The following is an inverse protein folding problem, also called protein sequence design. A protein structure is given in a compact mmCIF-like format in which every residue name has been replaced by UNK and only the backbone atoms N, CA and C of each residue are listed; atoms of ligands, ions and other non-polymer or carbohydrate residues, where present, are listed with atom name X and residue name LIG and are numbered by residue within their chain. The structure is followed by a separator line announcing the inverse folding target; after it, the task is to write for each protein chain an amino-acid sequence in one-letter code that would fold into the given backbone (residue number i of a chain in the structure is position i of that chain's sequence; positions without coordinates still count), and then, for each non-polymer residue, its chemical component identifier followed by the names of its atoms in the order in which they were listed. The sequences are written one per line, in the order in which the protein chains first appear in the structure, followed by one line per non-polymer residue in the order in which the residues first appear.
data_IF_156510993043
#
_entry.id   IF_156510993043
#
_cell.length_a   1.000
_cell.length_b   1.000
_cell.length_c   1.000
_cell.angle_alpha   90.00
_cell.angle_beta   90.00
_cell.angle_gamma   90.00
#
_symmetry.space_group_name_H-M   'P 1'
#
loop_
_entity.id
_entity.type
_entity.pdbx_description
1 polymer ?
#
# COMPACT_ATOMS: atom_id res chain seq x y z
N UNK A 1 -67.54 25.74 25.76
CA UNK A 1 -68.05 24.40 25.65
C UNK A 1 -67.27 24.16 24.52
N UNK A 2 -66.51 23.24 24.62
CA UNK A 2 -65.72 22.09 23.64
C UNK A 2 -64.39 22.54 22.63
N UNK A 3 -63.69 21.85 22.76
CA UNK A 3 -62.18 21.36 21.86
C UNK A 3 -61.82 21.79 20.61
N UNK A 4 -60.72 21.37 20.42
CA UNK A 4 -60.23 22.28 19.25
C UNK A 4 -59.53 20.82 18.29
N UNK A 5 -59.25 20.39 16.67
CA UNK A 5 -57.68 20.56 16.95
C UNK A 5 -57.79 21.26 15.00
N UNK A 6 -55.98 21.68 15.47
CA UNK A 6 -55.25 21.59 14.05
C UNK A 6 -55.21 22.41 12.66
N UNK A 7 -54.39 22.90 12.29
CA UNK A 7 -53.05 22.79 11.04
C UNK A 7 -52.49 23.81 10.86
N UNK A 8 -51.18 23.58 10.57
CA UNK A 8 -50.10 24.10 9.91
C UNK A 8 -49.68 25.48 9.50
N UNK A 9 -48.51 26.10 9.97
CA UNK A 9 -47.25 26.21 9.43
C UNK A 9 -47.62 26.35 7.81
N UNK A 10 -47.16 27.56 8.07
CA UNK A 10 -46.03 28.16 6.89
C UNK A 10 -45.70 29.66 7.34
N UNK A 11 -44.10 29.89 8.31
CA UNK A 11 -43.07 30.73 8.19
C UNK A 11 -41.84 30.62 6.88
N UNK A 12 -42.61 31.60 5.84
CA UNK A 12 -41.54 32.69 5.72
C UNK A 12 -40.09 32.87 5.97
N UNK A 13 -39.08 32.93 4.85
CA UNK A 13 -38.34 33.73 4.17
C UNK A 13 -37.10 33.46 4.39
N UNK A 14 -36.36 33.51 3.23
CA UNK A 14 -34.67 33.47 2.39
C UNK A 14 -33.41 34.06 3.22
N UNK A 15 -32.28 33.49 3.35
CA UNK A 15 -31.38 33.97 4.16
C UNK A 15 -30.11 33.51 2.83
N UNK A 16 -29.58 34.22 1.90
CA UNK A 16 -28.00 34.39 1.77
C UNK A 16 -27.77 33.89 1.13
N UNK A 17 -27.29 34.12 -0.34
CA UNK A 17 -26.76 33.21 -1.25
C UNK A 17 -25.16 33.33 -1.28
N UNK A 18 -24.40 32.32 -0.12
CA UNK A 18 -22.94 32.22 -0.41
C UNK A 18 -22.81 31.64 -1.24
N UNK A 19 -22.31 32.27 -2.54
CA UNK A 19 -21.10 31.89 -3.55
C UNK A 19 -20.27 30.85 -2.86
N UNK A 20 -20.56 29.65 -3.05
CA UNK A 20 -19.53 28.86 -2.65
C UNK A 20 -18.44 28.81 -3.70
N UNK A 21 -17.49 29.24 -3.52
CA UNK A 21 -15.85 29.42 -4.23
C UNK A 21 -15.73 27.69 -4.29
N UNK A 22 -16.29 26.41 -5.00
CA UNK A 22 -15.85 25.28 -5.03
C UNK A 22 -14.93 24.74 -4.65
N UNK A 23 -14.05 24.45 -4.16
CA UNK A 23 -12.73 23.93 -3.66
C UNK A 23 -12.11 23.29 -5.00
N UNK A 24 -11.23 23.49 -4.95
CA UNK A 24 -10.65 22.90 -6.35
C UNK A 24 -10.05 21.78 -6.13
N UNK A 25 -10.65 20.46 -6.44
CA UNK A 25 -11.32 19.16 -6.26
C UNK A 25 -9.98 18.99 -6.21
N UNK A 26 -8.82 18.37 -4.89
CA UNK A 26 -7.94 17.55 -4.89
C UNK A 26 -8.27 15.84 -5.22
N UNK A 27 -9.43 15.28 -5.51
CA UNK A 27 -9.96 14.35 -5.13
C UNK A 27 -9.32 13.99 -6.74
N UNK A 28 -9.34 14.30 -7.52
CA UNK A 28 -8.79 13.51 -8.96
C UNK A 28 -7.59 13.78 -9.38
N UNK A 29 -6.11 13.91 -8.86
CA UNK A 29 -4.97 13.52 -8.71
C UNK A 29 -5.38 12.15 -7.89
N UNK A 30 -5.53 11.76 -6.71
CA UNK A 30 -5.19 11.15 -5.92
C UNK A 30 -5.90 9.73 -6.74
N UNK A 31 -6.67 9.81 -7.66
CA UNK A 31 -7.90 8.77 -7.75
C UNK A 31 -7.22 8.10 -9.29
N UNK A 32 -6.38 9.13 -9.91
CA UNK A 32 -5.53 9.00 -11.09
C UNK A 32 -4.32 7.75 -10.35
N UNK A 33 -3.82 8.34 -9.31
CA UNK A 33 -2.44 7.72 -9.09
C UNK A 33 -2.81 6.17 -8.40
N UNK A 34 -4.19 5.97 -7.46
CA UNK A 34 -4.47 4.53 -7.18
C UNK A 34 -4.47 3.81 -8.18
N UNK A 35 -4.74 3.91 -10.08
CA UNK A 35 -5.08 3.02 -10.99
C UNK A 35 -3.63 3.04 -11.72
N UNK A 36 -2.45 3.63 -11.26
CA UNK A 36 -1.38 3.68 -11.74
C UNK A 36 -0.60 2.21 -11.86
N UNK A 37 0.27 2.01 -12.89
CA UNK A 37 0.83 0.59 -12.61
C UNK A 37 2.00 0.70 -11.38
N UNK A 38 2.61 1.64 -11.06
CA UNK A 38 3.45 1.87 -9.81
C UNK A 38 2.95 2.27 -8.64
N UNK A 39 1.49 2.17 -8.77
CA UNK A 39 0.97 2.14 -7.13
C UNK A 39 0.34 0.96 -7.40
N UNK A 40 -0.26 0.47 -8.17
CA UNK A 40 -0.47 -0.97 -8.19
C UNK A 40 0.33 -2.23 -8.11
N UNK A 41 1.77 -2.29 -8.46
CA UNK A 41 2.92 -3.00 -8.35
C UNK A 41 3.22 -3.00 -6.66
N UNK A 42 3.24 -1.76 -6.32
CA UNK A 42 3.57 -1.62 -4.73
C UNK A 42 2.77 -2.37 -4.30
N UNK A 43 1.72 -2.12 -4.05
CA UNK A 43 0.60 -2.67 -3.51
C UNK A 43 0.39 -3.87 -3.28
N UNK A 44 0.74 -4.83 -4.57
CA UNK A 44 0.39 -6.28 -4.69
C UNK A 44 2.02 -6.59 -3.96
N UNK A 45 3.39 -5.71 -3.83
CA UNK A 45 4.47 -6.45 -3.42
C UNK A 45 4.09 -6.16 -1.82
N UNK A 46 3.92 -5.18 -1.28
CA UNK A 46 3.85 -4.97 0.40
C UNK A 46 2.79 -5.84 0.36
N UNK A 47 1.68 -6.34 0.10
CA UNK A 47 0.65 -7.10 0.73
C UNK A 47 1.26 -8.26 0.95
N UNK A 48 2.07 -8.80 -0.10
CA UNK A 48 2.75 -10.16 -0.47
C UNK A 48 4.01 -10.42 0.80
N UNK A 49 4.98 -8.89 0.89
CA UNK A 49 5.69 -8.78 1.89
C UNK A 49 5.42 -9.03 3.33
N UNK A 50 3.93 -8.39 3.30
CA UNK A 50 3.73 -8.39 4.64
C UNK A 50 2.88 -9.34 5.60
N UNK A 51 2.68 -10.17 4.93
CA UNK A 51 2.41 -11.39 4.88
C UNK A 51 3.30 -12.61 6.01
N UNK A 52 4.58 -12.42 4.55
CA UNK A 52 5.59 -12.95 4.77
C UNK A 52 6.19 -12.34 6.57
N UNK A 53 6.25 -11.01 6.69
CA UNK A 53 6.51 -10.68 8.24
C UNK A 53 5.39 -10.67 9.45
N UNK A 54 4.33 -11.54 9.05
CA UNK A 54 3.43 -11.61 10.16
C UNK A 54 4.23 -13.16 10.10
N UNK A 55 4.37 -14.04 9.40
CA UNK A 55 4.88 -15.29 9.71
C UNK A 55 6.55 -14.99 10.57
N UNK A 56 7.26 -14.36 10.51
CA UNK A 56 8.40 -13.65 10.89
C UNK A 56 8.40 -13.57 12.69
N UNK A 57 7.00 -12.50 12.78
CA UNK A 57 6.76 -12.50 14.29
C UNK A 57 6.07 -13.61 14.63
N UNK A 58 5.61 -13.91 14.79
CA UNK A 58 4.71 -15.29 15.53
C UNK A 58 5.70 -16.37 15.05
N UNK A 59 6.66 -16.60 14.45
CA UNK A 59 7.44 -17.48 14.74
C UNK A 59 8.85 -17.18 15.59
N UNK A 60 8.76 -15.77 15.84
CA UNK A 60 9.79 -15.30 16.91
C UNK A 60 9.16 -15.46 18.18
N UNK A 61 7.88 -15.18 18.14
CA UNK A 61 7.78 -15.53 19.70
C UNK A 61 7.57 -16.56 19.58
N UNK A 62 6.59 -17.85 18.63
CA UNK A 62 7.01 -18.95 19.29
C UNK A 62 8.44 -19.54 19.82
N UNK A 63 9.18 -18.92 18.96
CA UNK A 63 11.01 -19.25 19.53
C UNK A 63 11.49 -18.38 20.81
N UNK A 64 11.15 -17.42 21.01
CA UNK A 64 10.82 -16.81 22.60
C UNK A 64 10.39 -17.00 23.85
N UNK A 65 8.99 -18.13 23.18
CA UNK A 65 8.17 -18.58 24.03
C UNK A 65 8.63 -20.55 24.27
N UNK A 66 9.61 -20.84 23.73
CA UNK A 66 10.48 -22.23 23.80
C UNK A 66 9.49 -23.41 22.82
N UNK A 67 8.56 -23.04 22.37
CA UNK A 67 7.44 -24.01 21.33
C UNK A 67 8.93 -24.42 20.24
N UNK A 68 9.54 -25.24 20.54
CA UNK A 68 10.36 -25.62 19.71
C UNK A 68 9.99 -26.61 18.76
N UNK A 69 8.63 -27.54 18.85
CA UNK A 69 8.43 -28.46 17.88
C UNK A 69 7.59 -27.77 17.00
N UNK A 70 7.38 -26.13 17.32
CA UNK A 70 5.95 -25.21 16.28
C UNK A 70 7.20 -24.19 15.14
N UNK A 71 8.37 -24.62 15.30
CA UNK A 71 9.68 -23.86 14.52
C UNK A 71 9.54 -24.50 13.18
N UNK A 72 9.61 -25.85 13.13
CA UNK A 72 9.88 -26.68 11.77
C UNK A 72 8.63 -25.65 11.28
N UNK A 73 7.74 -25.71 11.30
CA UNK A 73 6.50 -25.45 10.63
C UNK A 73 6.01 -23.82 9.85
N UNK A 74 6.80 -22.97 11.03
CA UNK A 74 7.55 -21.82 10.41
C UNK A 74 8.27 -21.59 9.76
N UNK A 75 8.94 -22.24 9.99
CA UNK A 75 10.21 -22.24 8.81
C UNK A 75 9.41 -22.46 7.36
N UNK A 76 8.64 -23.57 7.45
CA UNK A 76 8.30 -23.99 6.22
C UNK A 76 7.27 -23.21 5.11
N UNK A 77 6.15 -22.65 6.32
CA UNK A 77 5.64 -21.34 5.88
C UNK A 77 6.18 -20.02 5.70
N UNK A 78 7.09 -19.89 6.23
CA UNK A 78 7.91 -18.54 5.42
C UNK A 78 8.59 -18.88 4.34
N UNK A 79 9.14 -20.08 4.25
CA UNK A 79 9.95 -20.34 2.76
C UNK A 79 8.87 -20.22 2.07
N UNK A 80 7.34 -21.04 1.67
CA UNK A 80 6.52 -20.58 1.01
C UNK A 80 5.78 -19.47 1.18
N UNK A 81 5.97 -18.98 1.90
CA UNK A 81 5.76 -16.87 1.53
C UNK A 81 6.57 -16.76 0.68
N UNK A 82 7.63 -17.06 1.00
CA UNK A 82 8.61 -16.35 0.27
C UNK A 82 8.17 -16.69 -1.23
N UNK A 83 8.48 -17.97 -1.33
CA UNK A 83 8.19 -18.01 -3.02
C UNK A 83 6.64 -17.69 -3.48
N UNK A 84 5.83 -17.51 -3.17
CA UNK A 84 4.46 -17.28 -3.37
C UNK A 84 5.01 -15.57 -3.75
N UNK A 85 5.76 -14.78 -2.51
CA UNK A 85 5.82 -13.57 -2.29
C UNK A 85 6.85 -13.13 -4.26
N UNK A 86 7.59 -14.18 -4.37
CA UNK A 86 8.48 -13.58 -5.52
C UNK A 86 7.63 -14.34 -6.58
N UNK A 87 7.04 -15.59 -6.61
CA UNK A 87 5.86 -15.18 -8.06
C UNK A 87 4.88 -14.23 -8.83
N UNK A 88 4.72 -13.56 -6.82
CA UNK A 88 3.51 -12.27 -7.51
C UNK A 88 4.38 -11.27 -7.82
N UNK A 89 5.73 -11.21 -7.32
CA UNK A 89 6.48 -9.66 -8.17
C UNK A 89 6.85 -10.23 -9.63
N UNK A 90 7.46 -11.62 -10.13
CA UNK A 90 7.51 -11.50 -11.29
C UNK A 90 6.14 -11.37 -12.15
N UNK A 91 4.72 -12.29 -11.76
CA UNK A 91 3.99 -11.31 -12.07
C UNK A 91 3.74 -9.73 -12.28
N UNK A 92 3.62 -9.36 -11.25
CA UNK A 92 3.54 -7.92 -10.90
C UNK A 92 4.41 -7.17 -11.92
N UNK A 93 5.72 -7.14 -11.87
CA UNK A 93 6.55 -7.17 -13.01
C UNK A 93 6.31 -6.67 -14.58
N UNK A 94 6.09 -8.04 -14.74
CA UNK A 94 5.77 -8.34 -16.17
C UNK A 94 4.02 -7.85 -16.51
N UNK A 95 3.28 -7.49 -15.65
CA UNK A 95 2.35 -6.46 -15.90
C UNK A 95 2.78 -4.90 -16.04
N UNK A 96 3.82 -4.43 -16.16
CA UNK A 96 4.19 -3.32 -16.27
C UNK A 96 4.20 -2.53 -17.76
N UNK A 97 3.68 -1.63 -18.10
CA UNK A 97 3.53 -1.17 -19.30
C UNK A 97 5.13 -0.65 -19.91
N UNK A 98 4.98 -1.26 -21.13
CA UNK A 98 6.52 -0.68 -22.41
C UNK A 98 6.19 0.55 -21.91
N UNK A 99 8.12 1.35 -22.67
CA UNK A 99 7.33 2.84 -23.46
C UNK A 99 7.73 3.41 -22.04
N UNK A 100 7.20 3.28 -20.75
CA UNK A 100 7.53 4.48 -19.85
C UNK A 100 8.60 5.43 -19.57
N UNK A 101 8.39 6.71 -18.62
CA UNK A 101 9.68 7.27 -18.68
C UNK A 101 11.29 6.48 -18.11
N UNK A 102 12.09 7.12 -18.40
CA UNK A 102 13.74 6.52 -17.89
C UNK A 102 13.67 6.69 -16.06
N UNK A 103 13.24 7.37 -16.14
CA UNK A 103 13.12 7.94 -14.47
C UNK A 103 12.20 6.86 -13.50
N UNK A 104 11.00 6.73 -13.80
CA UNK A 104 10.06 5.50 -13.38
C UNK A 104 10.63 4.15 -13.62
N UNK A 105 10.86 4.04 -14.48
CA UNK A 105 11.87 2.88 -15.07
C UNK A 105 12.57 2.48 -13.51
N UNK A 106 13.72 3.32 -13.70
CA UNK A 106 14.76 3.22 -12.48
C UNK A 106 14.26 3.00 -11.59
N UNK A 107 12.97 3.82 -10.78
CA UNK A 107 12.52 3.73 -9.67
C UNK A 107 11.49 2.66 -9.40
N UNK A 108 10.95 2.01 -9.82
CA UNK A 108 10.30 0.63 -9.95
C UNK A 108 11.93 -0.28 -9.92
N UNK A 109 12.25 0.07 -10.43
CA UNK A 109 14.09 -1.07 -10.58
C UNK A 109 14.70 -1.10 -8.90
N UNK A 110 14.60 -0.07 -8.57
CA UNK A 110 15.29 0.16 -6.94
C UNK A 110 14.21 -0.20 -6.05
N UNK A 111 13.31 0.09 -6.32
CA UNK A 111 12.55 -0.34 -5.28
C UNK A 111 12.52 -2.26 -5.36
N UNK A 112 11.89 -2.56 -6.74
CA UNK A 112 12.46 -3.96 -6.92
C UNK A 112 13.27 -4.67 -6.09
N UNK A 113 14.34 -3.92 -6.61
CA UNK A 113 15.65 -4.67 -5.77
C UNK A 113 15.81 -4.58 -4.12
N UNK A 114 15.27 -3.41 -3.89
CA UNK A 114 15.41 -3.10 -2.42
C UNK A 114 14.22 -4.27 -1.45
N UNK A 115 13.02 -4.41 -2.44
CA UNK A 115 11.71 -5.15 -1.61
C UNK A 115 12.51 -6.78 -1.91
N UNK A 116 13.37 -6.83 -2.70
CA UNK A 116 13.40 -8.47 -3.20
C UNK A 116 14.99 -8.59 -1.53
N UNK A 117 15.74 -8.08 -1.53
CA UNK A 117 16.57 -7.74 -1.21
C UNK A 117 16.16 -7.85 0.82
N UNK A 118 14.97 -6.67 0.90
CA UNK A 118 14.46 -7.14 2.32
C UNK A 118 13.53 -8.44 2.62
N UNK A 119 12.75 -9.13 1.66
CA UNK A 119 12.29 -10.62 1.59
C UNK A 119 13.14 -11.44 1.88
N UNK A 120 14.44 -11.53 1.19
CA UNK A 120 15.50 -12.20 1.45
C UNK A 120 15.59 -12.47 2.97
N UNK A 121 16.17 -11.54 3.62
CA UNK A 121 16.50 -11.32 5.15
C UNK A 121 14.95 -11.75 6.24
N UNK A 122 14.21 -11.81 5.55
CA UNK A 122 12.73 -12.17 6.72
C UNK A 122 12.96 -13.92 7.53
N UNK A 123 13.28 -13.86 8.49
CA UNK A 123 13.67 -15.29 9.11
C UNK A 123 13.01 -15.25 10.35
N UNK A 124 12.93 -16.47 11.19
CA UNK A 124 12.38 -16.33 12.46
C UNK A 124 13.13 -16.86 13.34
N UNK A 125 14.47 -16.70 13.04
CA UNK A 125 15.38 -17.34 13.70
C UNK A 125 16.18 -15.60 14.72
N UNK A 126 15.76 -14.62 13.88
CA UNK A 126 16.72 -13.34 14.59
C UNK A 126 15.68 -12.36 14.28
N UNK A 127 15.62 -11.23 14.90
CA UNK A 127 15.00 -9.99 14.59
C UNK A 127 15.12 -9.21 13.61
N UNK A 128 14.36 -8.79 12.69
CA UNK A 128 13.81 -7.68 11.60
C UNK A 128 14.86 -6.81 11.94
N UNK A 129 15.48 -7.19 10.32
CA UNK A 129 16.48 -6.55 9.68
C UNK A 129 16.28 -5.16 9.45
N UNK A 130 16.19 -4.07 10.20
CA UNK A 130 16.00 -2.47 10.17
C UNK A 130 16.57 -1.82 9.25
N UNK A 131 18.02 -2.26 9.07
CA UNK A 131 18.37 -1.54 7.83
C UNK A 131 17.61 -1.95 6.53
N UNK A 132 17.56 -2.98 6.11
CA UNK A 132 17.21 -3.43 5.12
C UNK A 132 15.47 -2.91 4.73
N UNK A 133 14.95 -3.10 5.35
CA UNK A 133 13.77 -2.56 5.86
C UNK A 133 12.92 -1.13 5.50
N UNK A 134 14.14 -0.59 6.39
CA UNK A 134 14.44 1.38 5.56
C UNK A 134 14.69 1.46 4.30
N UNK A 135 15.71 0.98 4.06
CA UNK A 135 15.76 0.69 2.59
C UNK A 135 15.12 0.70 1.43
N UNK A 136 14.32 -0.56 1.49
CA UNK A 136 12.86 -1.24 1.09
C UNK A 136 11.59 0.43 1.21
N UNK A 137 11.50 0.67 2.23
CA UNK A 137 10.70 1.96 2.93
C UNK A 137 11.12 3.21 1.83
N UNK A 138 12.44 3.25 1.75
CA UNK A 138 12.97 4.92 1.42
C UNK A 138 12.44 4.30 -0.49
N UNK A 139 12.87 3.03 -1.09
CA UNK A 139 12.82 3.15 -2.49
C UNK A 139 11.39 2.82 -2.71
N UNK A 140 9.97 2.18 -1.54
CA UNK A 140 8.77 2.25 -2.19
C UNK A 140 8.09 3.85 -2.23
N UNK A 141 8.78 4.72 -1.09
CA UNK A 141 8.54 6.07 -1.25
C UNK A 141 9.16 7.27 -3.01
N UNK A 142 10.30 6.66 -3.02
CA UNK A 142 10.63 7.17 -4.29
C UNK A 142 10.26 6.49 -5.32
N UNK A 143 9.42 5.63 -5.27
CA UNK A 143 8.62 4.95 -6.78
C UNK A 143 7.22 5.83 -6.80
N UNK A 144 6.88 5.92 -5.37
CA UNK A 144 5.71 7.04 -5.47
C UNK A 144 5.73 8.56 -5.76
N UNK A 145 6.79 9.05 -5.39
CA UNK A 145 6.96 10.79 -5.61
C UNK A 145 7.40 10.85 -7.43
N UNK A 146 7.84 9.47 -7.71
CA UNK A 146 8.48 10.05 -9.03
C UNK A 146 7.02 9.45 -10.24
N UNK A 147 6.15 8.37 -9.66
CA UNK A 147 4.72 8.35 -10.74
C UNK A 147 4.18 9.48 -9.98
N UNK A 148 3.92 10.17 -8.97
CA UNK A 148 3.32 11.17 -8.72
C UNK A 148 3.75 12.79 -9.98
N UNK A 149 4.46 12.52 -9.75
CA UNK A 149 5.47 13.77 -11.01
C UNK A 149 5.16 13.31 -12.44
N UNK A 150 5.19 11.94 -12.86
CA UNK A 150 4.65 11.46 -14.28
C UNK A 150 3.46 12.06 -14.52
N UNK A 151 2.58 11.17 -13.34
CA UNK A 151 1.34 11.28 -13.51
C UNK A 151 0.29 13.17 -14.05
N UNK A 152 1.15 14.09 -13.20
CA UNK A 152 1.15 15.40 -13.17
C UNK A 152 2.05 16.15 -14.87
N UNK A 153 3.04 15.35 -15.51
CA UNK A 153 3.39 16.13 -16.64
C UNK A 153 2.72 15.60 -17.99
N UNK A 154 1.51 14.37 -17.90
CA UNK A 154 0.83 14.13 -19.22
C UNK A 154 -0.46 15.29 -19.40
N UNK A 155 -0.46 16.11 -20.91
CA UNK A 155 -1.33 16.24 -21.43
C UNK A 155 -2.66 16.10 -21.41
#
# INVERSE_FOLDING_TARGET
MHRPPALLLALLLPLGGCAVQQPANPADAGTELSRSPSWTLQARLHSALYGCELLVLHGNNARLAGEQERLADFRQRLSRCQAEAAAQEEKATGELPAGQDRLLRNAQKAYLAAWQTYLATLTIDHPANLQRKQSYLKARSMLLDVATKEAGTRP
#
